data_IF_388794192838
#
_entry.id   IF_388794192838
#
_cell.length_a   1.000
_cell.length_b   1.000
_cell.length_c   1.000
_cell.angle_alpha   90.00
_cell.angle_beta   90.00
_cell.angle_gamma   90.00
#
_symmetry.space_group_name_H-M   'P 1'
#
loop_
_entity.id
_entity.type
_entity.pdbx_description
1 polymer ?
#
# COMPACT_ATOMS: atom_id res chain seq x y z
N UNK A 1 21.79 -6.63 -12.48
CA UNK A 1 20.32 -7.51 -12.07
C UNK A 1 19.31 -6.36 -12.43
N UNK A 2 18.33 -7.21 -12.24
CA UNK A 2 16.80 -6.55 -12.43
C UNK A 2 16.46 -6.09 -11.38
N UNK A 3 15.52 -4.66 -11.04
CA UNK A 3 15.50 -4.04 -9.96
C UNK A 3 14.47 -5.36 -9.29
N UNK A 4 13.71 -5.12 -7.39
CA UNK A 4 12.76 -5.39 -7.16
C UNK A 4 11.55 -5.49 -7.40
N UNK A 5 10.99 -5.96 -7.25
CA UNK A 5 9.20 -6.55 -7.27
C UNK A 5 8.76 -5.52 -5.46
N UNK A 6 7.76 -4.44 -6.21
CA UNK A 6 7.40 -4.31 -5.22
C UNK A 6 6.01 -4.32 -4.85
N UNK A 7 5.48 -4.66 -4.17
CA UNK A 7 4.11 -5.37 -3.94
C UNK A 7 3.42 -4.79 -2.71
N UNK A 8 2.47 -3.90 -3.13
CA UNK A 8 1.12 -3.28 -1.89
C UNK A 8 0.54 -4.06 -1.23
N UNK A 9 0.53 -4.26 -0.34
CA UNK A 9 -0.89 -5.12 0.42
C UNK A 9 -2.08 -4.40 0.81
N UNK A 10 -3.35 -4.01 0.49
CA UNK A 10 -4.11 -3.20 0.65
C UNK A 10 -4.39 -3.11 1.80
N UNK A 11 -4.44 -2.31 2.56
CA UNK A 11 -5.12 -2.20 4.18
C UNK A 11 -6.81 -2.84 3.95
N UNK A 12 -7.49 -2.96 3.29
CA UNK A 12 -8.66 -3.10 3.17
C UNK A 12 -8.80 -4.09 2.48
N UNK A 13 -7.57 -5.08 2.08
CA UNK A 13 -7.41 -6.16 1.57
C UNK A 13 -7.39 -7.41 2.67
N UNK A 14 -6.29 -6.90 3.43
CA UNK A 14 -5.69 -7.82 4.48
C UNK A 14 -6.86 -7.52 6.00
N UNK A 15 -7.14 -6.75 5.98
CA UNK A 15 -7.94 -6.18 7.51
C UNK A 15 -9.74 -6.10 7.16
N UNK A 16 -10.73 -6.78 8.29
CA UNK A 16 -11.88 -6.25 7.92
C UNK A 16 -12.28 -4.73 8.49
N UNK A 17 -12.37 -3.86 7.19
CA UNK A 17 -13.21 -2.31 7.26
C UNK A 17 -13.08 -1.94 8.69
N UNK A 18 -14.36 -2.12 9.06
CA UNK A 18 -15.14 -1.89 10.03
C UNK A 18 -14.97 -2.68 11.68
N UNK A 19 -14.07 -3.74 11.80
CA UNK A 19 -14.05 -4.01 13.00
C UNK A 19 -12.07 -3.73 13.13
N UNK A 20 -12.01 -3.09 14.44
CA UNK A 20 -11.03 -2.69 14.69
C UNK A 20 -10.06 -3.78 15.14
N UNK A 21 -8.62 -3.72 14.27
CA UNK A 21 -7.81 -4.88 14.68
C UNK A 21 -7.96 -5.83 14.39
N UNK A 22 -8.49 -6.15 13.11
CA UNK A 22 -9.70 -7.55 12.58
C UNK A 22 -8.52 -7.70 11.49
N UNK A 23 -7.28 -8.69 11.37
CA UNK A 23 -6.84 -9.27 10.43
C UNK A 23 -7.49 -10.62 9.50
N UNK A 24 -7.42 -10.08 8.19
CA UNK A 24 -7.77 -11.29 7.26
C UNK A 24 -6.76 -12.12 7.26
N UNK A 25 -6.67 -13.21 7.77
CA UNK A 25 -5.39 -14.21 8.08
C UNK A 25 -4.92 -15.02 7.38
N UNK A 26 -6.27 -15.50 6.50
CA UNK A 26 -6.26 -16.32 5.14
C UNK A 26 -6.26 -15.48 3.94
N UNK A 27 -6.46 -14.48 3.65
CA UNK A 27 -5.49 -13.61 2.56
C UNK A 27 -4.66 -13.30 2.65
N UNK A 28 -3.78 -12.93 3.86
CA UNK A 28 -2.59 -12.83 4.04
C UNK A 28 -1.81 -13.96 4.05
N UNK A 29 -1.96 -15.06 4.46
CA UNK A 29 -1.59 -16.72 4.15
C UNK A 29 -1.46 -16.60 2.62
N UNK A 30 -2.28 -16.38 1.70
CA UNK A 30 -2.24 -16.76 0.13
C UNK A 30 -1.52 -15.79 -0.07
N UNK A 31 -1.39 -14.10 0.11
CA UNK A 31 -0.49 -13.08 -0.37
C UNK A 31 0.94 -13.96 -0.32
N UNK A 32 1.24 -14.28 0.85
CA UNK A 32 2.31 -14.82 1.33
C UNK A 32 3.06 -15.95 0.05
N UNK A 33 1.77 -16.89 0.01
CA UNK A 33 2.08 -18.08 -1.10
C UNK A 33 2.81 -17.33 -2.39
N UNK A 34 2.46 -16.35 -2.87
CA UNK A 34 2.76 -15.35 -4.66
C UNK A 34 3.89 -15.12 -4.01
N UNK A 35 4.44 -14.48 -2.37
CA UNK A 35 5.30 -14.50 -2.45
C UNK A 35 6.73 -15.26 -2.67
N UNK A 36 6.31 -16.14 -1.89
CA UNK A 36 6.98 -17.63 -1.73
C UNK A 36 7.77 -17.99 -3.07
N UNK A 37 6.31 -18.01 -4.29
CA UNK A 37 6.67 -18.20 -5.48
C UNK A 37 7.51 -17.41 -6.18
N UNK A 38 7.44 -16.21 -6.19
CA UNK A 38 8.66 -15.55 -6.93
C UNK A 38 10.35 -15.40 -5.96
N UNK A 39 10.33 -15.39 -4.63
CA UNK A 39 11.49 -15.58 -3.92
C UNK A 39 12.02 -17.15 -3.99
N UNK A 40 11.48 -18.24 -4.50
CA UNK A 40 11.59 -19.49 -5.00
C UNK A 40 12.48 -19.11 -6.68
N UNK A 41 12.76 -17.87 -7.34
CA UNK A 41 12.85 -17.75 -8.50
C UNK A 41 13.73 -16.86 -8.39
N UNK A 42 14.40 -16.62 -7.22
CA UNK A 42 15.62 -15.07 -6.90
C UNK A 42 14.97 -14.24 -6.79
N UNK A 43 13.76 -13.68 -7.42
CA UNK A 43 13.13 -12.61 -7.42
C UNK A 43 13.26 -11.86 -6.14
N UNK A 44 13.81 -10.61 -5.65
CA UNK A 44 13.82 -9.60 -4.90
C UNK A 44 12.54 -8.99 -4.76
N UNK A 45 12.20 -8.71 -3.61
CA UNK A 45 10.30 -8.87 -3.23
C UNK A 45 10.32 -7.67 -2.11
N UNK A 46 9.69 -6.64 -2.15
CA UNK A 46 9.60 -5.39 -1.50
C UNK A 46 8.15 -5.77 -0.81
N UNK A 47 7.70 -6.03 0.28
CA UNK A 47 5.87 -5.87 0.95
C UNK A 47 6.28 -4.07 1.51
N UNK A 48 5.26 -3.77 1.20
CA UNK A 48 4.32 -2.05 1.83
C UNK A 48 2.84 -2.34 2.18
N UNK A 49 2.19 -2.62 3.07
CA UNK A 49 1.10 -3.19 3.09
C UNK A 49 0.55 -1.64 3.95
N UNK A 50 -0.62 -1.69 3.89
CA UNK A 50 -1.80 -0.65 4.35
C UNK A 50 -2.30 -1.04 5.65
N UNK A 51 -2.42 0.38 6.36
CA UNK A 51 -2.99 0.20 7.87
C UNK A 51 -4.42 -0.76 7.97
N UNK A 52 -4.96 -0.32 7.12
CA UNK A 52 -6.33 -1.25 7.20
C UNK A 52 -7.23 -0.40 8.88
N UNK A 53 -7.75 -1.26 8.97
CA UNK A 53 -8.51 -1.52 10.52
C UNK A 53 -7.76 -1.14 11.97
N UNK A 54 -6.25 -1.28 11.44
CA UNK A 54 -5.49 -1.22 12.62
C UNK A 54 -5.22 0.23 13.13
N UNK A 55 -4.90 0.82 11.99
CA UNK A 55 -4.85 2.52 12.04
C UNK A 55 -5.61 3.22 11.20
N UNK A 56 -6.27 2.62 10.46
CA UNK A 56 -7.22 4.01 10.15
C UNK A 56 -8.76 4.68 10.42
N UNK A 57 -9.03 3.64 11.41
CA UNK A 57 -10.03 3.87 12.22
C UNK A 57 -9.89 5.00 13.51
N UNK A 58 -8.76 4.61 14.33
CA UNK A 58 -7.98 5.19 15.40
C UNK A 58 -7.41 6.87 14.90
N UNK A 59 -6.50 6.84 13.93
CA UNK A 59 -6.24 7.75 12.99
C UNK A 59 -7.11 8.70 12.92
N UNK A 60 -8.22 8.51 11.92
CA UNK A 60 -9.20 9.43 11.63
C UNK A 60 -10.12 10.07 13.42
N UNK A 61 -10.16 8.88 14.19
CA UNK A 61 -10.76 9.62 15.12
C UNK A 61 -10.08 10.29 16.20
N UNK A 62 -8.95 10.54 16.22
CA UNK A 62 -7.65 11.38 16.38
C UNK A 62 -7.17 12.02 15.86
N UNK A 63 -7.66 12.82 14.98
CA UNK A 63 -7.41 13.52 13.28
C UNK A 63 -5.74 13.62 13.52
N UNK A 64 -5.35 12.85 13.27
CA UNK A 64 -3.58 12.55 13.10
C UNK A 64 -3.07 13.26 12.01
N UNK A 65 -3.97 12.93 11.31
CA UNK A 65 -3.31 13.04 9.83
C UNK A 65 -3.39 14.68 9.29
N UNK A 66 -4.12 15.62 10.21
CA UNK A 66 -3.95 17.15 10.41
C UNK A 66 -2.70 17.37 10.86
N UNK A 67 -2.23 16.59 11.76
CA UNK A 67 -1.21 17.26 13.43
C UNK A 67 -1.67 17.66 14.77
N UNK A 68 -0.83 18.25 14.84
CA UNK A 68 -0.93 18.88 16.11
C UNK A 68 -2.20 19.23 16.38
N UNK A 69 -3.36 19.42 17.08
CA UNK A 69 -4.88 19.74 17.29
C UNK A 69 -5.33 19.46 18.94
N UNK A 70 -6.32 20.68 19.06
CA UNK A 70 -6.83 20.42 20.36
C UNK A 70 -8.47 20.83 20.10
N UNK A 71 -8.79 20.68 18.90
CA UNK A 71 -10.30 21.27 18.44
C UNK A 71 -10.86 19.50 17.90
N UNK A 72 -11.92 19.07 18.71
CA UNK A 72 -12.79 18.06 17.77
C UNK A 72 -12.10 16.79 18.09
N UNK A 73 -11.54 16.45 19.16
CA UNK A 73 -10.97 15.29 19.55
C UNK A 73 -11.76 14.37 20.09
N UNK A 74 -11.37 13.08 20.53
CA UNK A 74 -12.91 12.55 21.41
C UNK A 74 -12.59 12.77 22.72
N UNK A 75 -13.90 12.86 23.42
CA UNK A 75 -14.06 13.18 24.59
C UNK A 75 -14.64 12.06 25.52
N UNK A 76 -14.81 11.05 24.67
CA UNK A 76 -15.42 9.85 25.87
C UNK A 76 -14.40 8.72 25.06
N UNK A 77 -12.85 8.42 25.10
CA UNK A 77 -12.10 7.55 24.34
C UNK A 77 -11.32 6.72 25.88
N UNK A 78 -10.92 5.76 25.77
CA UNK A 78 -9.96 5.11 26.35
C UNK A 78 -8.72 6.11 26.55
N UNK A 79 -8.25 7.01 25.35
CA UNK A 79 -7.14 7.54 25.30
C UNK A 79 -7.63 8.45 25.95
N UNK A 80 -6.65 9.71 25.83
CA UNK A 80 -6.95 10.87 26.87
C UNK A 80 -6.63 12.28 25.83
N UNK A 81 -5.02 11.46 25.13
CA UNK A 81 -4.08 12.50 24.34
C UNK A 81 -4.13 12.54 22.85
N UNK A 82 -3.67 12.74 22.05
CA UNK A 82 -3.01 12.70 20.42
C UNK A 82 -1.24 11.65 21.18
N UNK A 83 -0.71 12.09 22.11
CA UNK A 83 0.27 11.05 21.81
C UNK A 83 0.00 9.72 22.03
N UNK A 84 -0.62 9.54 23.08
CA UNK A 84 -1.53 8.18 23.24
C UNK A 84 -2.04 7.77 22.25
N UNK A 85 -2.64 8.15 21.22
CA UNK A 85 -3.41 7.55 19.76
C UNK A 85 -2.33 7.50 18.96
N UNK A 86 -1.19 8.51 19.22
CA UNK A 86 -0.32 7.91 17.78
C UNK A 86 0.49 6.86 18.59
N UNK A 87 1.08 6.56 19.98
CA UNK A 87 2.29 5.25 20.38
C UNK A 87 0.73 3.95 20.04
N UNK A 88 -0.28 3.89 20.64
CA UNK A 88 -1.45 3.23 20.15
C UNK A 88 -1.86 2.93 18.54
N UNK A 89 -1.55 3.93 17.63
CA UNK A 89 -1.32 3.21 16.12
C UNK A 89 -0.28 2.64 15.78
N UNK A 90 1.00 2.84 16.21
CA UNK A 90 2.55 2.82 15.55
C UNK A 90 2.23 0.93 16.29
N UNK A 91 1.57 0.71 17.77
CA UNK A 91 1.48 -0.50 18.24
C UNK A 91 0.69 -1.47 17.55
N UNK A 92 -0.20 -1.20 17.02
CA UNK A 92 -1.26 -1.93 15.95
C UNK A 92 -0.53 -2.16 14.46
N UNK A 93 0.12 -1.27 14.13
CA UNK A 93 0.71 -1.51 12.87
C UNK A 93 1.32 -2.32 12.81
N UNK A 94 2.42 -2.21 13.93
CA UNK A 94 3.50 -3.24 14.41
C UNK A 94 2.72 -4.39 14.71
N UNK A 95 1.92 -4.83 15.48
CA UNK A 95 1.20 -6.22 15.42
C UNK A 95 0.27 -6.49 14.08
N UNK A 96 -0.17 -5.40 13.30
CA UNK A 96 0.28 -6.04 11.64
C UNK A 96 0.81 -6.42 11.23
N UNK A 97 2.15 -5.86 10.75
CA UNK A 97 3.42 -6.36 10.26
C UNK A 97 3.52 -7.17 10.97
N UNK A 98 3.68 -7.76 12.50
CA UNK A 98 3.76 -8.82 13.10
C UNK A 98 3.59 -10.15 11.72
N UNK A 99 1.84 -10.17 12.11
CA UNK A 99 0.63 -10.91 11.36
C UNK A 99 1.45 -11.64 9.74
N UNK A 100 1.79 -10.02 9.41
CA UNK A 100 2.59 -10.65 7.72
C UNK A 100 3.06 -11.03 7.55
N UNK A 101 4.64 -11.03 9.04
CA UNK A 101 5.45 -11.66 8.43
C UNK A 101 5.78 -12.75 9.24
N UNK A 102 5.00 -13.22 9.87
CA UNK A 102 4.83 -14.52 10.35
C UNK A 102 4.00 -15.67 9.37
N UNK A 103 2.82 -15.16 8.73
CA UNK A 103 2.46 -15.42 7.21
C UNK A 103 3.10 -15.94 6.49
N UNK A 104 4.78 -15.31 6.34
CA UNK A 104 5.51 -15.53 5.62
C UNK A 104 6.54 -16.25 6.27
N UNK A 105 6.72 -16.10 7.05
CA UNK A 105 7.79 -17.30 8.04
C UNK A 105 7.52 -18.61 8.07
N UNK A 106 6.22 -18.74 7.84
CA UNK A 106 5.78 -19.90 7.69
C UNK A 106 5.84 -20.93 6.64
N UNK A 107 6.20 -20.07 5.67
CA UNK A 107 6.19 -20.70 4.43
C UNK A 107 7.97 -20.69 4.11
N UNK A 108 8.63 -20.67 5.15
CA UNK A 108 10.12 -20.40 4.79
C UNK A 108 10.50 -19.37 4.37
N UNK A 109 10.08 -17.95 4.72
CA UNK A 109 10.30 -16.69 3.93
C UNK A 109 10.89 -15.89 5.19
N UNK A 110 12.98 -15.88 5.70
CA UNK A 110 12.93 -14.39 5.95
C UNK A 110 12.42 -13.37 5.74
N UNK A 111 12.29 -12.58 7.10
CA UNK A 111 11.14 -11.33 6.60
C UNK A 111 12.22 -10.05 7.42
N UNK A 112 12.64 -8.63 7.13
CA UNK A 112 13.18 -7.94 8.01
C UNK A 112 11.90 -6.92 7.79
N UNK A 113 11.64 -6.19 8.82
CA UNK A 113 10.79 -5.43 9.25
C UNK A 113 11.26 -3.85 9.52
N UNK A 114 10.64 -2.97 8.70
CA UNK A 114 11.07 -1.25 8.89
C UNK A 114 9.66 -0.26 9.44
N UNK A 115 9.54 0.02 10.34
CA UNK A 115 8.91 0.43 11.36
C UNK A 115 9.17 2.23 10.89
N UNK A 116 7.71 2.94 10.20
CA UNK A 116 7.95 3.99 9.48
C UNK A 116 8.72 4.64 10.08
N UNK A 117 8.20 5.07 11.45
CA UNK A 117 8.30 6.13 12.68
C UNK A 117 9.66 6.32 13.35
N UNK A 118 10.36 5.26 12.92
CA UNK A 118 12.28 4.90 13.42
C UNK A 118 12.97 5.24 12.08
N UNK A 119 12.68 5.55 11.14
CA UNK A 119 13.17 5.54 9.74
C UNK A 119 12.85 6.83 8.53
N UNK A 120 11.68 6.96 8.84
CA UNK A 120 10.84 8.54 8.03
C UNK A 120 10.79 9.48 8.66
N UNK A 121 10.61 10.72 8.63
CA UNK A 121 10.13 12.06 8.92
C UNK A 121 9.73 13.07 7.64
N UNK A 122 8.23 13.52 7.68
CA UNK A 122 7.79 13.73 6.90
C UNK A 122 6.80 13.04 6.56
N UNK A 123 5.71 13.68 5.59
CA UNK A 123 4.59 12.85 4.62
C UNK A 123 4.41 13.48 3.63
N UNK A 124 3.36 12.76 2.71
CA UNK A 124 3.67 12.48 0.93
C UNK A 124 4.95 12.20 0.51
N UNK A 125 4.74 12.56 -1.14
CA UNK A 125 6.06 11.99 -2.02
C UNK A 125 7.53 12.53 -1.28
N UNK A 126 7.28 13.51 -0.26
CA UNK A 126 8.73 14.24 -0.39
C UNK A 126 9.34 14.06 1.24
N UNK A 127 8.62 13.01 1.86
CA UNK A 127 8.94 12.35 3.10
C UNK A 127 11.00 12.27 3.19
N UNK A 128 11.34 12.65 4.21
CA UNK A 128 12.43 12.17 4.47
C UNK A 128 13.13 10.90 4.86
N UNK A 129 14.27 10.21 4.56
CA UNK A 129 14.24 9.00 5.04
C UNK A 129 15.53 8.01 4.37
N UNK A 130 16.07 7.48 4.95
CA UNK A 130 16.97 6.52 4.27
C UNK A 130 16.68 5.33 3.16
N UNK A 131 16.35 4.80 1.82
CA UNK A 131 16.02 3.61 1.67
C UNK A 131 16.88 2.85 1.27
N UNK A 132 18.26 2.93 1.33
CA UNK A 132 19.65 1.86 1.59
C UNK A 132 19.04 0.97 2.50
N UNK A 133 18.85 1.25 3.11
CA UNK A 133 18.21 -0.02 4.27
C UNK A 133 17.25 -1.41 3.57
N UNK A 134 16.67 -0.78 2.39
CA UNK A 134 15.84 -1.70 1.56
C UNK A 134 16.79 -2.37 0.72
N UNK A 135 18.30 -2.06 0.31
CA UNK A 135 19.07 -2.76 -0.93
C UNK A 135 20.14 -3.38 -0.14
N UNK A 136 19.09 -4.75 0.59
CA UNK A 136 20.00 -5.51 1.30
C UNK A 136 19.90 -6.91 0.83
N UNK A 137 20.38 -7.94 1.66
CA UNK A 137 20.38 -9.51 1.50
C UNK A 137 19.87 -9.44 0.26
N UNK A 138 19.88 -10.46 -0.21
CA UNK A 138 19.45 -11.32 -1.20
C UNK A 138 18.33 -12.32 -1.01
N UNK A 139 18.48 -12.64 -0.13
CA UNK A 139 17.68 -13.76 0.42
C UNK A 139 16.11 -13.24 1.38
N UNK A 140 16.69 -11.98 2.19
CA UNK A 140 14.97 -11.55 2.36
C UNK A 140 14.20 -10.48 1.55
N UNK A 141 12.80 -10.86 2.61
CA UNK A 141 11.77 -10.22 2.11
C UNK A 141 12.10 -8.70 3.25
N UNK A 142 11.96 -7.55 2.31
CA UNK A 142 11.70 -6.38 3.44
C UNK A 142 10.12 -6.05 3.40
N UNK A 143 9.62 -5.65 4.75
CA UNK A 143 8.29 -5.21 4.87
C UNK A 143 8.45 -3.85 5.32
N UNK A 144 7.53 -3.17 4.78
CA UNK A 144 7.40 -1.68 5.48
C UNK A 144 5.88 -1.43 5.48
N UNK A 145 5.47 -0.32 5.69
CA UNK A 145 3.93 -0.48 6.44
C UNK A 145 3.29 1.35 6.45
N UNK A 146 2.50 2.09 5.86
CA UNK A 146 1.98 3.27 6.24
C UNK A 146 1.81 3.23 7.94
N UNK A 147 2.57 4.96 8.30
CA UNK A 147 2.55 4.96 9.40
C UNK A 147 2.17 6.64 10.20
N UNK A 148 2.33 7.03 11.58
CA UNK A 148 2.35 8.08 12.07
C UNK A 148 3.63 8.39 12.30
N UNK A 149 3.95 9.45 11.89
CA UNK A 149 5.59 9.67 11.84
C UNK A 149 5.92 11.26 11.87
N UNK A 150 6.63 11.45 12.74
CA UNK A 150 7.52 12.71 12.93
C UNK A 150 7.41 14.19 12.13
N UNK A 151 6.57 14.91 12.06
CA UNK A 151 7.33 16.09 10.95
C UNK A 151 7.97 17.05 11.93
N UNK A 152 8.88 17.67 10.87
CA UNK A 152 10.01 19.24 11.46
C UNK A 152 9.02 20.42 11.23
N UNK A 153 8.06 20.39 10.85
CA UNK A 153 7.01 21.36 11.01
C UNK A 153 5.90 21.87 11.84
N UNK A 154 4.87 22.39 11.78
CA UNK A 154 4.03 22.95 12.58
C UNK A 154 3.13 22.09 12.62
N UNK A 155 2.85 20.69 12.01
CA UNK A 155 2.15 19.54 12.55
C UNK A 155 2.71 18.77 13.40
N UNK A 156 3.92 18.55 13.75
CA UNK A 156 5.06 18.01 14.59
C UNK A 156 4.63 16.39 14.43
N UNK A 157 3.53 16.24 14.02
CA UNK A 157 3.63 14.77 12.83
C UNK A 157 2.38 14.32 12.04
N UNK A 158 2.72 13.19 11.37
CA UNK A 158 1.36 12.97 10.59
C UNK A 158 1.40 11.77 9.98
N UNK A 159 0.43 11.21 8.83
CA UNK A 159 0.26 10.04 8.38
C UNK A 159 1.28 9.90 6.84
N UNK A 160 2.17 9.27 7.21
CA UNK A 160 3.25 9.03 5.58
C UNK A 160 2.33 7.50 5.23
N UNK A 161 1.72 8.02 4.35
CA UNK A 161 0.69 6.62 3.47
C UNK A 161 1.78 5.63 2.43
N UNK A 162 1.28 4.38 3.13
CA UNK A 162 2.14 3.50 2.06
C UNK A 162 2.20 3.93 0.42
N UNK A 163 1.37 4.72 0.04
CA UNK A 163 1.42 4.64 -1.77
C UNK A 163 2.75 5.65 -1.73
N UNK A 164 2.37 6.79 -0.56
CA UNK A 164 3.92 7.46 -0.75
C UNK A 164 5.11 6.65 -0.80
N UNK A 165 5.34 5.48 0.65
CA UNK A 165 6.71 5.11 0.62
C UNK A 165 6.69 3.71 -0.64
N UNK A 166 5.47 3.26 -1.90
CA UNK A 166 5.87 2.70 -2.95
C UNK A 166 6.44 3.90 -3.69
N UNK A 167 6.04 4.70 -3.73
CA UNK A 167 6.75 5.67 -4.87
C UNK A 167 8.04 5.71 -4.69
N UNK A 168 8.52 6.07 -3.29
CA UNK A 168 10.25 6.21 -3.47
C UNK A 168 10.94 5.21 -3.81
N UNK A 169 10.11 4.18 -2.72
CA UNK A 169 10.94 2.55 -3.22
C UNK A 169 11.20 2.36 -4.93
N UNK A 170 9.92 2.46 -5.29
CA UNK A 170 9.95 2.21 -6.28
C UNK A 170 10.69 3.27 -7.55
N UNK A 171 10.96 4.15 -7.24
CA UNK A 171 11.84 4.58 -8.17
C UNK A 171 13.19 5.32 -7.70
N UNK A 172 13.32 5.10 -6.47
CA UNK A 172 15.31 5.24 -5.95
C UNK A 172 15.57 3.94 -6.16
N UNK A 173 14.75 2.50 -5.66
CA UNK A 173 15.40 1.36 -5.73
C UNK A 173 15.40 1.08 -7.74
N UNK A 174 14.66 1.68 -8.65
CA UNK A 174 14.99 1.02 -9.89
C UNK A 174 14.13 -0.19 -9.81
N UNK A 175 12.73 -0.41 -9.05
CA UNK A 175 12.41 -1.16 -9.17
C UNK A 175 11.52 -1.69 -10.73
N UNK A 176 11.42 -3.00 -10.99
CA UNK A 176 11.56 -3.54 -12.42
C UNK A 176 9.74 -3.04 -12.06
N UNK A 177 8.89 -3.99 -10.98
CA UNK A 177 7.87 -3.94 -10.83
C UNK A 177 7.21 -3.22 -9.64
N UNK A 178 5.83 -2.86 -9.90
CA UNK A 178 5.06 -2.04 -8.83
C UNK A 178 3.49 -2.54 -8.92
N UNK A 179 3.05 -3.48 -8.10
CA UNK A 179 1.45 -4.18 -8.14
C UNK A 179 1.50 -4.26 -6.97
N UNK A 180 0.05 -2.91 -7.26
CA UNK A 180 -0.74 -2.57 -5.89
C UNK A 180 -1.86 -3.69 -5.86
N UNK A 181 -2.09 -4.76 -4.87
CA UNK A 181 -3.15 -5.66 -4.81
C UNK A 181 -4.23 -5.22 -3.61
N UNK A 182 -5.01 -5.09 -4.34
CA UNK A 182 -6.46 -4.39 -3.83
C UNK A 182 -7.52 -5.58 -3.14
N UNK A 183 -8.57 -4.99 -2.36
CA UNK A 183 -9.59 -6.20 -2.08
C UNK A 183 -10.86 -5.11 -2.86
N UNK A 184 -11.73 -6.25 -3.40
CA UNK A 184 -13.32 -5.68 -3.65
C UNK A 184 -13.91 -5.34 -5.03
N UNK A 185 -12.48 -5.54 -6.02
CA UNK A 185 -12.44 -5.23 -6.96
C UNK A 185 -11.22 -5.72 -7.89
N UNK A 186 -11.59 -5.89 -9.20
CA UNK A 186 -10.46 -6.79 -9.91
C UNK A 186 -9.33 -5.90 -10.40
N UNK A 187 -10.11 -4.64 -10.40
CA UNK A 187 -8.67 -3.33 -11.10
C UNK A 187 -9.07 -1.61 -11.03
N UNK A 188 -8.77 -0.89 -11.17
CA UNK A 188 -9.60 0.34 -11.69
C UNK A 188 -11.25 -0.15 -12.47
N UNK A 189 -11.72 0.42 -11.93
CA UNK A 189 -13.42 0.14 -12.35
C UNK A 189 -13.93 1.48 -13.01
N UNK A 190 -14.73 1.21 -13.78
CA UNK A 190 -15.77 2.31 -14.78
C UNK A 190 -16.42 3.57 -13.57
N UNK A 191 -17.21 2.52 -12.81
CA UNK A 191 -18.38 2.99 -12.07
C UNK A 191 -17.92 1.86 -10.21
N UNK A 192 -18.48 2.55 -9.17
CA UNK A 192 -18.75 1.57 -8.13
C UNK A 192 -18.97 0.12 -8.31
N UNK A 193 -17.79 -0.67 -7.98
CA UNK A 193 -18.02 -2.13 -8.19
C UNK A 193 -19.09 -2.43 -7.28
N UNK A 194 -19.79 -2.38 -6.80
CA UNK A 194 -21.40 -2.61 -6.63
C UNK A 194 -22.44 -2.52 -7.93
N UNK A 195 -22.32 -1.45 -8.67
CA UNK A 195 -22.97 -1.12 -9.62
C UNK A 195 -23.22 -2.25 -10.90
N UNK A 196 -23.92 -2.53 -11.41
CA UNK A 196 -24.00 -3.67 -12.26
C UNK A 196 -23.42 -3.42 -13.74
N UNK A 197 -23.49 -2.18 -14.15
CA UNK A 197 -22.32 -1.41 -15.33
C UNK A 197 -21.08 -1.43 -14.91
N UNK A 198 -20.70 -1.72 -14.19
CA UNK A 198 -19.21 -1.50 -13.66
C UNK A 198 -18.28 -2.42 -14.31
N UNK A 199 -17.44 -1.60 -15.07
CA UNK A 199 -16.55 -2.48 -15.69
C UNK A 199 -15.05 -2.20 -15.43
N UNK A 200 -14.33 -3.30 -15.92
CA UNK A 200 -12.65 -3.14 -15.32
C UNK A 200 -12.12 -1.89 -16.46
N UNK A 201 -11.46 -1.43 -16.35
CA UNK A 201 -10.49 -0.70 -17.06
C UNK A 201 -9.08 -0.92 -17.08
N UNK A 202 -9.44 -2.10 -18.10
CA UNK A 202 -7.82 -3.15 -18.41
C UNK A 202 -6.69 -1.74 -18.38
N UNK A 203 -6.57 -0.81 -19.09
CA UNK A 203 -5.36 0.27 -19.22
C UNK A 203 -5.69 1.45 -18.71
N UNK A 204 -5.05 2.30 -17.73
CA UNK A 204 -5.07 3.29 -17.30
C UNK A 204 -3.77 4.83 -17.70
N UNK A 205 -4.16 5.60 -18.26
CA UNK A 205 -3.39 6.65 -18.40
C UNK A 205 -4.14 8.04 -18.11
N UNK A 206 -3.26 9.12 -18.07
CA UNK A 206 -3.95 10.56 -17.44
C UNK A 206 -4.42 10.70 -18.53
N UNK A 207 -4.19 10.81 -19.57
CA UNK A 207 -4.90 11.33 -21.33
C UNK A 207 -5.39 10.28 -21.90
N UNK A 208 -5.73 8.77 -21.51
CA UNK A 208 -6.88 8.72 -22.18
C UNK A 208 -8.10 8.74 -21.73
N UNK A 209 -8.74 9.65 -22.50
CA UNK A 209 -10.02 9.93 -22.36
C UNK A 209 -10.73 8.39 -22.73
N UNK A 210 -11.12 7.72 -22.04
CA UNK A 210 -12.20 6.72 -22.75
C UNK A 210 -12.76 7.10 -24.04
N UNK A 211 -13.26 6.14 -24.83
CA UNK A 211 -14.09 6.95 -25.74
C UNK A 211 -15.54 6.59 -25.04
N UNK A 212 -16.06 7.03 -24.45
CA UNK A 212 -17.17 6.73 -23.99
C UNK A 212 -17.61 6.47 -22.19
N UNK A 213 -16.30 7.00 -21.61
CA UNK A 213 -16.40 7.28 -20.10
C UNK A 213 -15.91 8.38 -19.78
N UNK A 214 -16.84 9.80 -19.60
CA UNK A 214 -15.98 11.01 -18.38
C UNK A 214 -15.40 10.77 -17.25
N UNK A 215 -14.30 11.27 -17.05
CA UNK A 215 -13.42 11.11 -15.68
C UNK A 215 -14.72 11.24 -14.29
N UNK A 216 -15.83 11.91 -14.23
CA UNK A 216 -16.81 12.06 -13.80
C UNK A 216 -17.39 10.79 -12.93
N UNK A 217 -17.56 9.88 -13.86
CA UNK A 217 -18.04 8.17 -13.90
C UNK A 217 -17.32 7.24 -13.26
N UNK A 218 -15.81 7.85 -13.03
CA UNK A 218 -15.22 6.58 -12.44
C UNK A 218 -15.28 6.57 -10.97
N UNK A 219 -15.83 5.71 -10.62
CA UNK A 219 -15.57 5.22 -8.77
C UNK A 219 -14.28 5.62 -8.12
N UNK A 220 -14.24 6.22 -7.95
CA UNK A 220 -12.40 6.70 -7.26
C UNK A 220 -12.56 7.06 -5.84
N UNK A 221 -13.72 6.76 -5.01
CA UNK A 221 -13.73 6.97 -3.72
C UNK A 221 -13.10 6.20 -2.70
N UNK A 222 -12.91 6.77 -1.67
CA UNK A 222 -12.35 6.63 -0.70
C UNK A 222 -10.25 6.08 -0.73
N UNK A 223 -9.50 7.00 -0.99
CA UNK A 223 -8.07 6.59 -1.43
C UNK A 223 -7.74 5.85 -2.89
N UNK A 224 -8.60 5.51 -3.60
CA UNK A 224 -8.38 5.02 -5.09
C UNK A 224 -7.23 6.37 -6.17
N UNK A 225 -8.19 7.60 -5.69
CA UNK A 225 -7.85 8.60 -5.83
C UNK A 225 -6.23 8.85 -6.04
N UNK A 226 -5.61 8.97 -4.67
CA UNK A 226 -4.43 8.70 -4.43
C UNK A 226 -3.52 7.77 -5.03
N UNK A 227 -3.94 6.79 -4.48
CA UNK A 227 -3.18 5.42 -5.66
C UNK A 227 -3.13 5.98 -6.52
N UNK A 228 -3.62 5.82 -7.87
CA UNK A 228 -4.05 6.13 -9.53
C UNK A 228 -3.02 7.12 -9.18
N UNK A 229 -3.50 8.43 -8.84
CA UNK A 229 -2.41 9.78 -8.51
C UNK A 229 -0.70 9.29 -8.18
N UNK A 230 -0.21 8.23 -7.22
CA UNK A 230 1.27 8.04 -6.86
C UNK A 230 1.59 6.82 -8.40
N UNK A 231 0.95 5.78 -9.04
CA UNK A 231 0.81 4.61 -10.02
C UNK A 231 0.77 4.84 -11.03
N UNK A 232 0.67 6.55 -11.36
CA UNK A 232 0.62 7.14 -12.81
C UNK A 232 2.04 7.86 -12.54
N UNK A 233 2.23 8.37 -11.65
CA UNK A 233 3.98 8.85 -11.21
C UNK A 233 4.78 7.96 -10.80
N UNK A 234 4.70 6.72 -10.63
CA UNK A 234 5.18 5.67 -10.67
C UNK A 234 5.66 5.29 -12.48
N UNK A 235 4.46 4.64 -12.65
CA UNK A 235 4.62 4.14 -14.27
C UNK A 235 5.53 5.16 -15.16
N UNK A 236 6.04 5.98 -14.90
CA UNK A 236 7.20 7.21 -15.84
C UNK A 236 8.36 6.67 -15.22
N UNK A 237 8.16 5.56 -14.81
CA UNK A 237 9.76 5.37 -13.84
C UNK A 237 9.83 4.07 -13.88
N UNK A 238 8.78 3.05 -13.35
CA UNK A 238 8.36 1.41 -13.88
C UNK A 238 8.30 1.19 -14.88
N UNK A 239 8.91 -0.12 -15.40
CA UNK A 239 8.07 -0.34 -16.63
C UNK A 239 6.75 -1.37 -16.68
N UNK A 240 6.48 -1.85 -15.35
CA UNK A 240 5.48 -2.58 -15.11
C UNK A 240 4.60 -2.36 -13.82
N UNK A 241 3.80 -1.30 -14.06
CA UNK A 241 3.08 -1.15 -12.84
C UNK A 241 1.54 -1.66 -13.07
N UNK A 242 0.68 -2.08 -11.97
CA UNK A 242 0.07 -2.78 -12.20
C UNK A 242 -1.79 -2.45 -10.99
N UNK A 243 -2.56 -2.33 -10.95
CA UNK A 243 -3.62 -2.45 -10.00
C UNK A 243 -4.50 -3.88 -10.32
N UNK A 244 -4.38 -4.65 -8.97
CA UNK A 244 -5.15 -6.15 -9.26
C UNK A 244 -5.93 -6.25 -7.91
N UNK A 245 -6.73 -7.55 -8.34
CA UNK A 245 -7.36 -8.19 -7.12
C UNK A 245 -6.76 -9.14 -6.48
N UNK A 246 -5.98 -8.52 -4.94
CA UNK A 246 -5.06 -9.39 -4.00
C UNK A 246 -6.14 -10.81 -3.57
N UNK A 247 -7.50 -10.72 -3.27
CA UNK A 247 -8.32 -12.00 -3.42
C UNK A 247 -7.71 -13.06 -4.44
N UNK A 248 -7.16 -12.80 -5.47
CA UNK A 248 -7.12 -13.44 -6.20
C UNK A 248 -5.35 -13.33 -6.67
N UNK A 249 -4.64 -13.96 -5.45
CA UNK A 249 -2.67 -14.00 -5.46
C UNK A 249 -2.04 -14.07 -6.44
N UNK A 250 -2.73 -15.33 -7.41
CA UNK A 250 -1.86 -16.34 -7.82
C UNK A 250 -1.52 -14.69 -9.33
N UNK A 251 -2.50 -13.10 -9.56
CA UNK A 251 -1.97 -12.66 -10.22
C UNK A 251 -0.76 -11.68 -10.02
N UNK A 252 -0.59 -11.83 -8.92
CA UNK A 252 0.40 -11.21 -8.68
C UNK A 252 1.85 -11.92 -9.30
N UNK A 253 1.69 -13.46 -9.30
CA UNK A 253 2.75 -13.89 -9.72
C UNK A 253 2.86 -13.83 -11.60
N UNK A 254 1.63 -13.62 -12.07
CA UNK A 254 1.08 -13.71 -13.40
C UNK A 254 1.68 -12.37 -14.39
N UNK A 255 1.53 -10.92 -13.19
CA UNK A 255 1.92 -10.06 -14.00
C UNK A 255 3.54 -10.06 -13.78
N UNK A 256 4.62 -10.66 -12.67
CA UNK A 256 5.77 -10.65 -11.93
C UNK A 256 6.75 -11.66 -13.37
N UNK A 257 6.10 -12.51 -13.52
CA UNK A 257 6.43 -13.72 -14.60
C UNK A 257 5.94 -13.42 -16.06
N UNK A 258 4.63 -13.11 -16.75
CA UNK A 258 4.10 -12.79 -18.00
C UNK A 258 4.15 -11.26 -18.18
N UNK A 259 4.10 -10.41 -17.26
CA UNK A 259 3.77 -9.04 -17.52
C UNK A 259 2.65 -8.84 -17.57
N UNK A 260 1.22 -9.76 -17.57
CA UNK A 260 -0.08 -9.78 -18.16
C UNK A 260 -0.51 -10.31 -16.97
N UNK A 261 -1.88 -9.85 -16.56
CA UNK A 261 -3.04 -10.87 -15.68
C UNK A 261 -4.41 -9.80 -15.87
N UNK A 262 -5.43 -10.04 -15.40
CA UNK A 262 -6.36 -10.00 -15.58
C UNK A 262 -6.56 -8.71 -14.17
N UNK A 263 -6.79 -7.14 -14.60
CA UNK A 263 -6.22 -6.36 -13.51
C UNK A 263 -6.11 -4.77 -14.47
N UNK A 264 -5.80 -3.75 -13.76
CA UNK A 264 -5.85 -2.35 -14.50
C UNK A 264 -3.88 -2.22 -14.91
N UNK A 265 -3.47 -2.02 -15.85
CA UNK A 265 -2.37 -2.00 -16.20
C UNK A 265 -2.17 -0.19 -16.22
N UNK A 266 -1.08 0.24 -15.33
CA UNK A 266 -0.72 1.70 -15.23
C UNK A 266 0.44 1.98 -16.82
N UNK A 267 -0.02 2.93 -17.36
CA UNK A 267 1.14 3.53 -18.35
C UNK A 267 1.12 4.80 -18.31
N UNK A 268 2.44 5.25 -18.53
CA UNK A 268 2.76 6.66 -18.68
C UNK A 268 1.65 7.20 -19.43
N UNK A 269 1.68 8.55 -19.52
CA UNK A 269 1.49 9.33 -20.58
C UNK A 269 2.12 9.17 -21.63
N UNK A 270 1.75 8.97 -23.08
CA UNK A 270 2.37 9.13 -24.18
C UNK A 270 2.50 10.50 -24.44
N UNK A 271 4.18 10.67 -24.80
CA UNK A 271 4.37 12.49 -24.62
C UNK A 271 3.94 13.16 -25.86
#
# INVERSE_FOLDING_TARGET
>A
MQGPIIIKFGGGLITIKDQLCSPKIDVIHNLAKSVQHLVSMDLKVIIVHGAGSFGHLKAKSWKLHEGRTNVGLPTEDVLATQDEAIESVRRDMLNLNQLVSEELNKLGISTFSHSPHEWATGTGENFSGDLRRFNLDEHLVHITYGDVVDCLNEKEFGILSGDNICYRLAVELNASHMIFAMGGAPGVMSSPPSEPSAELIPIWSQNKQFEGVHQSDIDVTGGIHLKLSVAEKISKHVPMVWIIDGECPERIVEVALNGETYGTRIIPESP
#
